data_IF_664000376272
#
_entry.id   IF_664000376272
#
_cell.length_a   1.000
_cell.length_b   1.000
_cell.length_c   1.000
_cell.angle_alpha   90.00
_cell.angle_beta   90.00
_cell.angle_gamma   90.00
#
_symmetry.space_group_name_H-M   'P 1'
#
loop_
_entity.id
_entity.type
_entity.pdbx_description
1 polymer ?
#
# COMPACT_ATOMS: atom_id res chain seq x y z
N UNK A 1 38.15 3.65 10.82
CA UNK A 1 37.61 4.74 9.87
C UNK A 1 37.11 4.27 8.44
N UNK A 2 37.81 4.28 7.62
CA UNK A 2 37.45 3.93 5.87
C UNK A 2 36.71 2.68 5.92
N UNK A 3 37.13 1.48 6.85
CA UNK A 3 36.28 0.74 6.60
C UNK A 3 35.01 0.63 6.88
N UNK A 4 34.65 1.59 7.83
CA UNK A 4 33.31 1.41 7.90
C UNK A 4 32.13 2.63 7.68
N UNK A 5 32.92 3.47 6.70
CA UNK A 5 32.23 4.19 5.74
C UNK A 5 32.00 3.58 4.50
N UNK A 6 32.97 2.51 4.16
CA UNK A 6 32.77 1.53 2.84
C UNK A 6 31.25 0.49 3.45
N UNK A 7 31.26 0.11 4.31
CA UNK A 7 30.29 -0.82 4.89
C UNK A 7 28.87 0.00 4.92
N UNK A 8 28.95 1.14 5.22
CA UNK A 8 27.60 2.22 5.55
C UNK A 8 27.22 2.20 4.15
N UNK A 9 28.15 2.70 2.81
CA UNK A 9 28.01 2.73 1.42
C UNK A 9 27.62 1.70 1.24
N UNK A 10 27.85 -0.14 0.96
CA UNK A 10 27.08 -1.29 0.93
C UNK A 10 25.67 -1.41 1.52
N UNK A 11 25.36 -0.72 2.39
CA UNK A 11 24.18 -0.94 3.12
C UNK A 11 23.30 -0.20 2.64
N UNK A 12 23.51 0.89 2.40
CA UNK A 12 22.77 2.21 1.48
C UNK A 12 22.96 1.67 0.25
N UNK A 13 23.39 1.22 -0.64
CA UNK A 13 23.33 0.79 -2.25
C UNK A 13 22.44 -1.06 -2.25
N UNK A 14 22.60 -1.36 -0.82
CA UNK A 14 21.56 -2.67 -0.77
C UNK A 14 20.36 -2.36 -0.97
N UNK A 15 19.70 -1.50 0.31
CA UNK A 15 18.84 -0.92 0.27
C UNK A 15 17.85 -0.32 -0.82
N UNK A 16 18.82 0.71 -1.01
CA UNK A 16 18.21 1.43 -2.79
C UNK A 16 17.96 0.18 -4.14
N UNK A 17 18.71 -1.14 -3.97
CA UNK A 17 18.53 -1.74 -5.51
C UNK A 17 17.27 -2.64 -4.83
N UNK A 18 16.93 -2.76 -3.58
CA UNK A 18 15.60 -3.65 -3.16
C UNK A 18 14.70 -2.98 -3.12
N UNK A 19 14.26 -1.77 -2.86
CA UNK A 19 13.30 -0.35 -3.15
C UNK A 19 13.14 -0.41 -4.45
N UNK A 20 13.67 -0.56 -5.26
CA UNK A 20 13.32 -0.10 -7.01
C UNK A 20 12.76 -1.87 -7.06
N UNK A 21 13.45 -3.11 -6.84
CA UNK A 21 12.73 -4.11 -7.32
C UNK A 21 11.65 -4.47 -6.61
N UNK A 22 11.29 -4.25 -5.22
CA UNK A 22 9.95 -4.22 -4.76
C UNK A 22 9.01 -3.20 -5.72
N UNK A 23 9.07 -1.94 -5.74
CA UNK A 23 8.43 -0.86 -6.74
C UNK A 23 8.15 -1.28 -7.94
N UNK A 24 9.38 -1.98 -8.80
CA UNK A 24 9.01 -2.68 -10.35
C UNK A 24 7.97 -3.66 -9.76
N UNK A 25 8.19 -4.40 -8.80
CA UNK A 25 7.05 -5.72 -8.75
C UNK A 25 5.50 -5.27 -8.28
N UNK A 26 5.50 -4.05 -7.78
CA UNK A 26 4.26 -3.87 -7.47
C UNK A 26 3.74 -2.76 -9.22
N UNK A 27 4.95 -2.08 -9.85
CA UNK A 27 4.22 -1.83 -10.96
C UNK A 27 3.78 -2.53 -12.30
N UNK A 28 4.71 -3.75 -12.23
CA UNK A 28 4.58 -5.11 -13.12
C UNK A 28 3.13 -5.54 -13.13
N UNK A 29 2.76 -5.70 -11.47
CA UNK A 29 1.55 -6.38 -11.30
C UNK A 29 0.16 -5.53 -11.58
N UNK A 30 0.31 -4.02 -12.07
CA UNK A 30 -0.24 -3.65 -11.93
C UNK A 30 -0.57 -2.91 -13.80
N UNK A 31 -0.04 -3.80 -14.22
CA UNK A 31 0.42 -3.77 -16.11
C UNK A 31 -0.78 -4.91 -16.72
N UNK A 32 -1.66 -5.69 -16.07
CA UNK A 32 -2.46 -6.13 -15.98
C UNK A 32 -3.52 -5.64 -15.73
N UNK A 33 -4.53 -5.87 -16.87
CA UNK A 33 -6.06 -5.10 -17.06
C UNK A 33 -7.00 -6.05 -15.68
N UNK A 34 -7.19 -6.98 -14.98
CA UNK A 34 -7.67 -8.07 -14.53
C UNK A 34 -7.36 -7.57 -13.06
N UNK A 35 -5.83 -7.60 -13.06
CA UNK A 35 -5.68 -7.13 -11.45
C UNK A 35 -5.91 -5.61 -11.06
N UNK A 36 -5.83 -4.97 -12.02
CA UNK A 36 -6.23 -3.67 -11.96
C UNK A 36 -7.98 -3.73 -11.71
N UNK A 37 -8.40 -4.22 -12.35
CA UNK A 37 -10.25 -4.67 -12.06
C UNK A 37 -10.35 -5.01 -10.68
N UNK A 38 -9.72 -6.12 -10.52
CA UNK A 38 -9.82 -6.68 -8.67
C UNK A 38 -9.47 -5.86 -8.15
N UNK A 39 -8.66 -5.04 -8.12
CA UNK A 39 -7.88 -3.99 -6.67
C UNK A 39 -8.88 -3.04 -6.83
N UNK A 40 -9.70 -2.80 -8.04
CA UNK A 40 -10.66 -0.96 -7.73
C UNK A 40 -11.90 -1.94 -6.85
N UNK A 41 -12.00 -3.29 -7.08
CA UNK A 41 -13.41 -3.95 -6.53
C UNK A 41 -13.21 -4.32 -5.15
N UNK A 42 -11.42 -4.95 -4.91
CA UNK A 42 -11.53 -5.82 -3.63
C UNK A 42 -9.69 -5.41 -3.03
N UNK A 43 -9.29 -4.44 -3.42
CA UNK A 43 -8.10 -4.07 -2.92
C UNK A 43 -8.32 -3.14 -1.73
N UNK A 44 -9.02 -2.99 -1.03
CA UNK A 44 -9.14 -2.12 0.13
C UNK A 44 -11.07 -2.42 1.01
N UNK A 45 -11.05 -2.01 2.24
CA UNK A 45 -11.87 -1.70 2.57
C UNK A 45 -11.87 -0.82 3.94
N UNK A 46 -13.26 -0.58 4.55
CA UNK A 46 -13.09 0.88 5.64
C UNK A 46 -12.89 -0.11 7.08
N UNK A 47 -13.03 0.57 8.24
CA UNK A 47 -12.71 0.33 9.26
C UNK A 47 -12.98 1.78 10.24
N UNK A 48 -13.87 1.72 11.39
CA UNK A 48 -13.75 2.35 12.19
C UNK A 48 -12.79 2.83 13.11
N UNK A 49 -12.81 4.34 13.26
CA UNK A 49 -11.22 4.70 14.37
C UNK A 49 -11.62 4.04 15.51
N UNK A 50 -10.49 3.45 16.27
CA UNK A 50 -10.49 2.86 17.47
C UNK A 50 -10.54 3.71 18.31
N UNK A 51 -11.34 3.55 18.64
CA UNK A 51 -11.94 4.26 19.94
C UNK A 51 -10.67 4.31 21.40
N UNK A 52 -10.14 3.12 21.77
CA UNK A 52 -9.79 3.01 23.04
C UNK A 52 -7.96 2.83 22.95
N UNK A 53 -7.53 2.67 21.37
CA UNK A 53 -6.23 2.14 21.14
C UNK A 53 -5.71 3.70 19.93
N UNK A 54 -4.38 4.17 20.12
CA UNK A 54 -3.63 5.30 19.49
C UNK A 54 -3.76 4.35 18.10
N UNK A 55 -3.99 5.17 17.19
CA UNK A 55 -3.82 4.16 15.16
C UNK A 55 -2.88 5.51 14.62
N UNK A 56 -2.45 6.58 15.01
CA UNK A 56 -2.21 7.74 14.41
C UNK A 56 -0.30 7.41 13.84
N UNK A 57 0.44 6.31 14.59
CA UNK A 57 1.71 5.79 13.88
C UNK A 57 1.69 4.75 13.50
N UNK A 58 0.60 4.30 12.79
CA UNK A 58 0.02 2.95 11.87
C UNK A 58 -0.68 3.57 10.54
N UNK A 59 -0.63 5.05 10.26
CA UNK A 59 -1.07 5.49 9.28
C UNK A 59 -0.10 5.54 8.06
N UNK A 60 -0.16 5.39 7.15
CA UNK A 60 0.72 5.58 6.03
C UNK A 60 0.30 7.41 5.40
N UNK A 61 -0.69 7.75 5.42
CA UNK A 61 -1.17 9.10 4.73
C UNK A 61 -2.39 9.25 5.54
N UNK A 62 -2.98 10.68 4.85
CA UNK A 62 -4.49 10.90 5.29
C UNK A 62 -5.17 11.35 3.68
N UNK A 63 -6.34 10.97 3.28
CA UNK A 63 -7.08 11.44 2.52
C UNK A 63 -8.33 11.77 2.67
N UNK A 64 -8.96 12.76 1.49
CA UNK A 64 -9.71 13.29 1.33
C UNK A 64 -11.32 12.50 0.57
N UNK A 65 -11.72 11.87 0.16
CA UNK A 65 -12.64 10.71 -0.62
C UNK A 65 -14.30 11.41 -0.46
N UNK A 66 -14.74 11.80 -1.59
CA UNK A 66 -15.90 12.28 -1.64
C UNK A 66 -16.91 11.43 -1.70
N UNK A 67 -16.53 9.87 -2.01
CA UNK A 67 -17.50 9.30 -2.62
C UNK A 67 -16.77 7.94 -1.61
N UNK A 68 -17.44 6.93 -1.30
CA UNK A 68 -16.80 5.63 -0.52
C UNK A 68 -16.85 4.29 -1.35
N UNK A 69 -18.22 4.83 -2.08
CA UNK A 69 -19.21 3.47 -2.87
C UNK A 69 -18.24 3.42 -4.31
N UNK A 70 -17.35 3.83 -4.70
CA UNK A 70 -16.89 3.93 -5.76
C UNK A 70 -15.23 4.86 -5.56
N UNK A 71 -13.96 3.83 -5.61
CA UNK A 71 -12.72 4.30 -5.64
C UNK A 71 -12.09 4.15 -7.00
N UNK A 72 -11.64 4.86 -7.57
CA UNK A 72 -10.54 5.06 -8.95
C UNK A 72 -9.07 4.85 -8.03
N UNK A 73 -8.79 4.20 -8.45
CA UNK A 73 -6.89 4.12 -7.42
C UNK A 73 -5.95 5.05 -8.45
N UNK A 74 -6.43 5.32 -9.41
CA UNK A 74 -6.24 6.10 -10.73
C UNK A 74 -5.89 7.90 -9.94
N UNK A 75 -7.04 8.12 -9.26
CA UNK A 75 -7.44 9.43 -9.39
C UNK A 75 -6.98 9.88 -7.96
N UNK A 76 -6.23 8.80 -6.75
CA UNK A 76 -6.03 8.93 -5.69
C UNK A 76 -4.46 8.53 -5.99
N UNK A 77 -4.06 9.46 -4.60
CA UNK A 77 -2.61 9.54 -4.28
C UNK A 77 -2.20 8.67 -3.07
N UNK A 78 -2.30 7.02 -3.50
CA UNK A 78 -1.75 5.97 -2.85
C UNK A 78 -1.08 5.57 -2.98
N UNK A 79 -0.29 4.63 -2.45
CA UNK A 79 0.74 3.70 -2.75
C UNK A 79 0.91 2.35 -1.70
N UNK A 80 0.36 1.58 -2.77
CA UNK A 80 0.80 -0.12 -2.38
C UNK A 80 2.18 -0.44 -2.28
N UNK A 81 2.13 -1.67 -0.85
CA UNK A 81 2.89 -1.94 -0.70
C UNK A 81 2.83 -3.89 -1.12
N UNK A 82 4.02 -4.65 -1.95
CA UNK A 82 4.03 -5.80 -2.01
C UNK A 82 3.41 -6.48 -0.65
N UNK A 83 4.23 -6.48 0.81
CA UNK A 83 3.67 -7.15 1.66
C UNK A 83 2.73 -6.56 2.67
N UNK A 84 2.92 -5.25 3.17
CA UNK A 84 2.11 -4.63 4.11
C UNK A 84 0.79 -4.19 3.75
N UNK A 85 0.21 -3.97 4.91
CA UNK A 85 -1.32 -3.52 4.62
C UNK A 85 -0.53 -1.50 4.96
N UNK A 86 -1.34 -0.78 4.15
CA UNK A 86 -1.41 0.54 4.21
C UNK A 86 -2.75 1.49 4.73
N UNK A 87 -2.76 2.46 5.64
CA UNK A 87 -4.26 2.65 6.53
C UNK A 87 -3.97 3.78 6.18
N UNK A 88 -4.79 4.45 5.50
CA UNK A 88 -5.02 6.17 5.12
C UNK A 88 -6.01 6.32 6.03
N UNK A 89 -6.25 7.79 6.60
CA UNK A 89 -7.10 8.45 7.56
C UNK A 89 -7.87 9.21 6.28
N UNK A 90 -9.56 8.58 6.28
CA UNK A 90 -10.54 9.69 5.59
C UNK A 90 -11.02 10.54 6.14
N UNK A 91 -9.84 11.55 6.16
CA UNK A 91 -10.20 12.84 6.98
C UNK A 91 -12.17 12.98 7.22
N UNK A 92 -12.79 13.49 5.93
CA UNK A 92 -13.66 13.72 5.95
C UNK A 92 -15.54 12.95 6.56
N UNK A 93 -14.83 11.79 6.55
CA UNK A 93 -15.06 10.51 7.09
C UNK A 93 -15.58 9.76 8.25
N UNK A 94 -14.13 10.42 8.96
CA UNK A 94 -14.14 9.80 10.16
C UNK A 94 -13.56 8.47 10.28
N UNK A 95 -13.26 7.71 9.14
CA UNK A 95 -13.33 6.16 8.79
C UNK A 95 -11.33 5.81 8.49
N UNK A 96 -10.95 5.05 8.73
CA UNK A 96 -9.74 4.47 7.92
C UNK A 96 -9.81 3.46 6.87
N UNK A 97 -9.38 4.06 5.86
CA UNK A 97 -9.36 2.49 4.73
C UNK A 97 -8.30 2.22 4.54
N UNK A 98 -8.39 0.95 4.87
CA UNK A 98 -6.88 -0.34 4.92
C UNK A 98 -6.70 -0.90 3.37
N UNK A 99 -5.55 -0.17 2.80
CA UNK A 99 -5.34 -0.90 1.57
C UNK A 99 -4.82 -2.17 1.47
N UNK A 100 -4.96 -3.68 0.90
CA UNK A 100 -4.34 -4.62 0.70
C UNK A 100 -2.88 -4.47 0.26
N UNK A 101 -2.37 -5.44 0.46
CA UNK A 101 -0.77 -5.55 -0.04
C UNK A 101 -0.97 -6.33 -1.13
N UNK A 102 0.06 -6.51 -2.13
CA UNK A 102 0.00 -7.00 -3.53
C UNK A 102 -0.27 -8.45 -3.13
N UNK A 103 0.84 -9.01 -2.73
CA UNK A 103 0.74 -10.34 -1.98
C UNK A 103 -0.70 -10.97 -1.49
N UNK A 104 -1.53 -10.01 -0.97
CA UNK A 104 -2.50 -10.59 -0.09
C UNK A 104 -3.33 -10.72 -1.39
N UNK A 105 -4.01 -9.33 -2.09
CA UNK A 105 -4.70 -9.08 -3.67
C UNK A 105 -4.34 -10.78 -4.35
N UNK A 106 -3.23 -11.01 -4.64
CA UNK A 106 -2.79 -11.83 -5.69
C UNK A 106 -3.25 -13.30 -4.70
N UNK A 107 -3.32 -13.89 -3.53
CA UNK A 107 -3.22 -14.73 -2.80
C UNK A 107 -5.41 -15.06 -2.99
N UNK A 108 -5.99 -13.77 -3.08
CA UNK A 108 -7.04 -13.75 -3.05
C UNK A 108 -7.38 -13.94 -4.29
N UNK A 109 -6.61 -13.29 -5.39
CA UNK A 109 -7.18 -13.93 -7.32
C UNK A 109 -6.82 -15.80 -7.36
N UNK A 110 -5.84 -15.78 -6.77
CA UNK A 110 -5.37 -17.57 -6.81
C UNK A 110 -6.11 -18.28 -6.10
N UNK A 111 -6.93 -18.06 -5.36
CA UNK A 111 -7.70 -18.57 -4.38
C UNK A 111 -9.41 -18.66 -4.99
N UNK A 112 -9.75 -17.72 -6.21
CA UNK A 112 -10.95 -17.46 -7.17
C UNK A 112 -11.05 -18.34 -8.16
N UNK A 113 -10.04 -18.61 -8.53
CA UNK A 113 -9.95 -19.27 -10.18
C UNK A 113 -10.09 -21.15 -9.60
#
# INVERSE_FOLDING_TARGET
>A
MKRILLNLIFIFLFKFSFSQEIDNEVNNFFLVKEHQTYVNQNGYYFIDIPKEKSYQNRLSGTLQIKDTSYIDFKDINVSFSKNDYRYYLISNLETIMVLKSINHIIQEMDLNE
#
